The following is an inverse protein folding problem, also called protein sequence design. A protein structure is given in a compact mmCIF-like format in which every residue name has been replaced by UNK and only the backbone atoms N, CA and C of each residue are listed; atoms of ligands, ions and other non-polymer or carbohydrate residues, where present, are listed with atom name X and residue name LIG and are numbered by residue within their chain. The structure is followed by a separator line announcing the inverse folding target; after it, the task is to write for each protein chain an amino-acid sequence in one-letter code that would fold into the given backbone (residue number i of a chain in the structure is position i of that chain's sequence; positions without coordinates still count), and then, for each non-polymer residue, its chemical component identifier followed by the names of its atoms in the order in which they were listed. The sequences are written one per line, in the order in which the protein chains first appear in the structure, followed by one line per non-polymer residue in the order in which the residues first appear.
data_IF_354868636036
#
_entry.id   IF_354868636036
#
_cell.length_a   1.000
_cell.length_b   1.000
_cell.length_c   1.000
_cell.angle_alpha   90.00
_cell.angle_beta   90.00
_cell.angle_gamma   90.00
#
_symmetry.space_group_name_H-M   'P 1'
#
loop_
_entity.id
_entity.type
_entity.pdbx_description
1 polymer ?
#
# COMPACT_ATOMS: atom_id res chain seq x y z
N UNK A 1 6.60 -0.77 20.89
CA UNK A 1 5.46 -2.05 21.02
C UNK A 1 6.36 -2.95 21.58
N UNK A 2 6.25 -3.45 23.20
CA UNK A 2 6.65 -4.31 23.99
C UNK A 2 6.32 -5.36 23.43
N UNK A 3 7.23 -6.32 23.06
CA UNK A 3 7.11 -7.78 23.22
C UNK A 3 7.65 -8.27 24.58
N UNK A 4 6.22 -9.53 25.23
CA UNK A 4 6.03 -9.72 26.33
C UNK A 4 7.14 -11.51 26.17
N UNK A 5 7.31 -11.83 25.20
CA UNK A 5 7.69 -12.88 25.30
C UNK A 5 9.59 -12.96 25.37
N UNK A 6 10.44 -12.20 24.83
CA UNK A 6 11.14 -11.99 25.13
C UNK A 6 12.10 -10.14 26.07
N UNK A 7 11.06 -9.86 26.20
CA UNK A 7 10.96 -8.63 26.98
C UNK A 7 11.75 -7.49 26.36
N UNK A 8 11.42 -7.28 24.93
CA UNK A 8 12.19 -6.59 23.90
C UNK A 8 11.10 -5.49 23.71
N UNK A 9 11.83 -3.59 23.61
CA UNK A 9 11.00 -2.92 23.36
C UNK A 9 11.14 -2.86 22.09
N UNK A 10 10.31 -2.44 20.84
CA UNK A 10 10.88 -2.13 19.34
C UNK A 10 9.89 -0.87 19.05
N UNK A 11 10.80 -0.20 18.37
CA UNK A 11 9.97 0.96 18.05
C UNK A 11 9.58 0.65 17.17
N UNK A 12 7.91 1.07 16.87
CA UNK A 12 7.10 0.88 15.65
C UNK A 12 7.39 1.01 14.77
N UNK A 13 7.88 2.36 14.40
CA UNK A 13 8.03 3.34 12.83
C UNK A 13 9.52 2.26 11.99
N UNK A 14 10.32 2.12 12.86
CA UNK A 14 11.39 1.76 12.30
C UNK A 14 11.94 0.19 12.13
N UNK A 15 11.02 -0.44 13.66
CA UNK A 15 10.95 -2.11 13.15
C UNK A 15 12.26 -2.07 14.42
N UNK A 16 13.19 -1.07 14.84
CA UNK A 16 14.37 -1.31 15.77
C UNK A 16 14.10 -1.74 17.09
N UNK A 17 14.60 -2.80 17.70
CA UNK A 17 14.69 -2.90 19.35
C UNK A 17 16.05 -2.39 19.70
N UNK A 18 14.98 -1.16 20.56
CA UNK A 18 15.86 -0.11 21.38
C UNK A 18 16.78 -0.84 22.33
N UNK A 19 15.47 -1.47 23.46
CA UNK A 19 15.74 -2.17 24.87
C UNK A 19 15.39 -3.42 24.63
N UNK A 20 16.37 -4.78 25.41
CA UNK A 20 15.98 -5.95 25.88
C UNK A 20 16.77 -7.01 24.93
N UNK A 21 16.78 -8.12 24.91
CA UNK A 21 17.41 -8.85 24.60
C UNK A 21 18.02 -8.88 23.04
N UNK A 22 17.01 -8.31 22.38
CA UNK A 22 16.96 -8.23 20.78
C UNK A 22 17.84 -6.43 20.21
N UNK A 23 18.19 -6.06 21.34
CA UNK A 23 18.66 -4.40 21.01
C UNK A 23 19.48 -4.19 20.21
N UNK A 24 18.94 -4.11 19.18
CA UNK A 24 20.23 -3.57 17.54
C UNK A 24 20.21 -3.75 16.81
N UNK A 25 18.64 -4.81 16.55
CA UNK A 25 17.98 -5.61 16.00
C UNK A 25 17.42 -4.80 15.20
N UNK A 26 17.00 -4.92 14.28
CA UNK A 26 15.48 -4.70 13.41
C UNK A 26 15.13 -5.61 12.55
N UNK A 27 13.58 -5.36 12.39
CA UNK A 27 12.52 -6.34 11.71
C UNK A 27 12.49 -6.46 10.39
N UNK A 28 12.05 -7.37 9.74
CA UNK A 28 12.47 -6.87 8.04
C UNK A 28 10.48 -6.20 8.16
N UNK A 29 10.84 -5.46 7.49
CA UNK A 29 9.97 -4.78 6.76
C UNK A 29 9.16 -6.26 5.56
N UNK A 30 7.62 -6.90 6.05
CA UNK A 30 6.83 -7.04 5.01
C UNK A 30 6.21 -5.93 4.01
N UNK A 31 5.94 -6.06 3.01
CA UNK A 31 5.14 -4.92 2.01
C UNK A 31 3.88 -5.42 1.75
N UNK A 32 3.20 -4.34 2.96
CA UNK A 32 1.93 -4.78 3.02
C UNK A 32 1.11 -3.88 1.48
N UNK A 33 0.46 -4.22 1.04
CA UNK A 33 -0.87 -3.37 0.18
C UNK A 33 -2.22 -3.35 1.02
N UNK A 34 -2.56 -1.97 1.26
CA UNK A 34 -3.74 -1.68 1.09
C UNK A 34 -4.65 -1.59 -0.29
N UNK A 35 -5.26 -2.85 -0.32
CA UNK A 35 -6.29 -3.19 -1.37
C UNK A 35 -8.10 -3.23 -0.80
N UNK A 36 -8.58 -3.20 -2.30
CA UNK A 36 -10.28 -3.61 -2.08
C UNK A 36 -10.22 -5.00 -1.20
N UNK A 37 -11.55 -5.51 -0.49
CA UNK A 37 -11.78 -6.57 -0.03
C UNK A 37 -11.88 -7.49 -1.62
N UNK A 38 -12.92 -6.65 -2.77
CA UNK A 38 -12.73 -7.23 -3.43
C UNK A 38 -11.73 -8.15 -4.51
N UNK A 39 -10.38 -7.23 -4.80
CA UNK A 39 -9.31 -7.34 -5.34
C UNK A 39 -8.84 -8.69 -4.63
N UNK A 40 -8.78 -8.51 -3.23
CA UNK A 40 -8.09 -9.41 -2.46
C UNK A 40 -8.76 -10.70 -2.66
N UNK A 41 -10.21 -10.90 -2.44
CA UNK A 41 -11.00 -12.18 -2.79
C UNK A 41 -10.52 -12.68 -4.35
N UNK A 42 -10.41 -11.74 -5.56
CA UNK A 42 -10.60 -12.49 -6.45
C UNK A 42 -9.47 -12.83 -6.51
N UNK A 43 -7.95 -12.56 -5.92
CA UNK A 43 -6.52 -12.93 -5.90
C UNK A 43 -6.64 -14.16 -5.26
N UNK A 44 -7.22 -13.91 -4.27
CA UNK A 44 -7.40 -15.15 -3.12
C UNK A 44 -8.83 -16.04 -2.60
N UNK A 45 -9.16 -16.97 -3.82
CA UNK A 45 -10.50 -17.66 -3.66
C UNK A 45 -10.63 -18.24 -2.42
N UNK A 46 -9.44 -18.69 -2.02
CA UNK A 46 -9.01 -19.77 -1.40
C UNK A 46 -9.15 -19.52 -0.08
N UNK A 47 -8.99 -18.05 0.21
CA UNK A 47 -8.47 -17.56 1.79
C UNK A 47 -9.55 -17.69 2.98
N UNK A 48 -8.82 -18.00 3.86
CA UNK A 48 -10.11 -17.89 4.99
C UNK A 48 -10.13 -16.29 5.71
N UNK A 49 -11.59 -16.63 5.95
CA UNK A 49 -11.86 -14.91 6.79
C UNK A 49 -12.32 -15.78 8.65
N UNK A 50 -12.24 -14.93 8.75
CA UNK A 50 -12.35 -15.43 10.72
C UNK A 50 -14.13 -14.89 10.34
N UNK A 51 -14.42 -15.81 11.30
CA UNK A 51 -16.21 -16.14 11.66
C UNK A 51 -16.96 -14.32 12.46
N UNK A 52 -17.99 -14.06 11.97
CA UNK A 52 -18.39 -13.00 12.78
C UNK A 52 -19.10 -13.77 13.62
N UNK A 53 -18.95 -15.15 13.89
CA UNK A 53 -19.47 -15.36 15.10
C UNK A 53 -18.60 -15.70 16.32
N UNK A 54 -18.45 -14.32 17.11
CA UNK A 54 -17.16 -14.16 17.55
C UNK A 54 -17.72 -14.66 19.39
N UNK A 55 -18.94 -14.71 19.25
CA UNK A 55 -19.16 -14.91 21.00
C UNK A 55 -19.14 -13.45 21.80
N UNK A 56 -19.43 -12.50 20.67
CA UNK A 56 -19.39 -10.86 22.10
C UNK A 56 -20.42 -9.95 21.11
N UNK A 57 -20.99 -9.08 21.54
CA UNK A 57 -22.16 -8.60 21.35
C UNK A 57 -21.53 -6.93 20.45
N UNK A 58 -20.60 -6.84 20.44
CA UNK A 58 -19.90 -5.63 19.49
C UNK A 58 -20.16 -6.00 18.01
N UNK A 59 -20.75 -5.43 17.21
CA UNK A 59 -21.00 -5.62 16.13
C UNK A 59 -19.55 -5.01 14.87
N UNK A 60 -18.84 -6.05 14.44
CA UNK A 60 -17.95 -5.72 13.32
C UNK A 60 -18.57 -5.12 12.34
N UNK A 61 -17.82 -3.83 11.69
CA UNK A 61 -18.45 -3.13 10.66
C UNK A 61 -19.12 -1.48 11.24
N UNK A 62 -19.40 -1.07 12.17
CA UNK A 62 -19.60 0.10 13.16
C UNK A 62 -17.84 0.69 13.46
N UNK A 63 -17.68 1.87 12.46
CA UNK A 63 -16.25 2.33 12.93
C UNK A 63 -16.41 3.15 14.18
N UNK A 64 -15.73 3.14 15.05
CA UNK A 64 -16.23 3.91 16.35
C UNK A 64 -14.96 5.36 16.31
N UNK A 65 -14.29 5.40 14.89
CA UNK A 65 -13.22 6.79 14.74
C UNK A 65 -14.43 7.67 13.95
N UNK A 66 -15.09 7.50 13.50
CA UNK A 66 -15.57 8.58 12.57
C UNK A 66 -15.04 10.04 12.86
N UNK A 67 -14.84 10.60 11.35
CA UNK A 67 -14.28 11.49 11.21
C UNK A 67 -12.55 11.91 11.14
N UNK A 68 -11.84 10.91 11.34
CA UNK A 68 -10.62 10.76 11.97
C UNK A 68 -9.38 10.82 10.16
N UNK A 69 -10.46 10.62 9.60
CA UNK A 69 -9.69 10.76 7.87
C UNK A 69 -9.91 12.34 7.20
N UNK A 70 -10.52 13.26 7.88
CA UNK A 70 -10.76 14.51 7.66
C UNK A 70 -9.61 15.32 7.27
N UNK A 71 -9.49 15.47 6.23
CA UNK A 71 -8.58 16.29 5.64
C UNK A 71 -8.72 17.74 6.01
N UNK A 72 -10.34 17.96 6.37
CA UNK A 72 -10.52 20.12 6.61
C UNK A 72 -9.99 20.01 8.21
N UNK A 73 -9.42 19.31 8.71
CA UNK A 73 -8.58 19.29 10.15
C UNK A 73 -7.68 19.19 10.51
N UNK A 74 -6.12 20.50 10.52
CA UNK A 74 -5.28 20.61 10.41
C UNK A 74 -4.66 19.55 11.37
N UNK A 75 -3.46 19.10 11.17
CA UNK A 75 -2.76 18.24 12.50
C UNK A 75 -2.82 19.07 13.80
N UNK A 76 -3.11 18.82 14.81
CA UNK A 76 -3.57 19.49 16.30
C UNK A 76 -2.34 19.13 16.95
N UNK A 77 -1.50 18.44 16.45
CA UNK A 77 -0.21 17.73 16.97
C UNK A 77 0.98 18.59 16.33
N UNK A 78 1.18 19.12 15.21
CA UNK A 78 2.31 19.05 14.62
C UNK A 78 2.61 20.42 15.24
N UNK A 79 3.90 20.77 14.66
CA UNK A 79 4.41 21.81 15.21
C UNK A 79 5.65 22.05 14.29
N UNK A 80 6.14 22.66 13.28
CA UNK A 80 7.00 22.61 12.30
C UNK A 80 7.14 23.66 11.19
N UNK A 81 7.89 23.27 10.50
CA UNK A 81 7.56 23.99 9.15
C UNK A 81 6.96 23.13 8.21
N UNK A 82 6.30 23.59 7.31
CA UNK A 82 5.54 22.85 6.48
C UNK A 82 6.06 22.60 5.13
N UNK A 83 5.86 21.19 4.47
CA UNK A 83 6.37 21.34 3.28
C UNK A 83 5.76 21.95 1.95
N UNK A 84 5.49 23.28 1.41
CA UNK A 84 5.25 23.95 0.40
C UNK A 84 4.34 23.17 -0.94
N UNK A 85 5.30 21.71 -1.32
CA UNK A 85 5.39 21.05 -2.33
C UNK A 85 4.13 20.24 -2.10
N UNK A 86 3.10 19.87 -0.97
CA UNK A 86 2.21 19.09 -0.55
C UNK A 86 0.81 19.63 0.23
N UNK A 87 0.19 19.26 0.41
CA UNK A 87 -0.81 19.86 1.06
C UNK A 87 -0.92 19.25 1.99
N UNK A 88 -1.22 20.09 3.42
CA UNK A 88 -1.09 19.12 4.85
C UNK A 88 -2.16 18.35 4.53
N UNK A 89 -1.73 16.73 4.75
CA UNK A 89 -2.60 15.56 4.36
C UNK A 89 -2.32 15.16 3.22
N UNK A 90 -1.78 15.55 2.25
CA UNK A 90 -1.75 14.61 1.02
C UNK A 90 -1.46 13.91 1.08
N UNK A 91 -2.56 12.46 0.57
CA UNK A 91 -1.51 11.24 0.21
C UNK A 91 -0.41 10.83 -0.16
N UNK A 92 0.34 10.36 0.25
CA UNK A 92 1.91 9.71 -0.96
C UNK A 92 1.80 8.27 -0.47
N UNK A 93 2.30 7.62 -2.13
CA UNK A 93 2.91 6.32 -1.66
C UNK A 93 4.63 6.80 -1.77
N UNK A 94 5.40 6.28 -0.83
CA UNK A 94 6.61 6.50 -0.63
C UNK A 94 7.42 5.18 -0.11
N UNK A 95 8.46 5.17 -0.49
CA UNK A 95 9.59 3.73 -0.90
C UNK A 95 10.79 4.28 -0.69
N UNK A 96 11.56 3.45 -0.16
CA UNK A 96 12.99 3.57 0.00
C UNK A 96 13.92 2.66 -0.72
N UNK A 97 14.79 2.90 -2.09
CA UNK A 97 15.39 2.03 -2.51
C UNK A 97 16.73 2.56 -2.43
N UNK A 98 17.82 1.42 -1.75
CA UNK A 98 19.43 2.07 -0.81
C UNK A 98 19.00 3.21 -0.07
N UNK A 99 19.41 3.93 -0.41
CA UNK A 99 20.05 5.26 0.08
C UNK A 99 19.00 6.43 -0.38
N UNK A 100 17.91 6.10 -1.11
CA UNK A 100 17.40 7.05 -2.18
C UNK A 100 15.89 6.85 -1.62
N UNK A 101 14.79 8.07 -0.83
CA UNK A 101 13.17 8.00 -0.30
C UNK A 101 13.02 8.34 -1.49
N UNK A 102 11.69 7.88 -2.00
CA UNK A 102 10.61 8.41 -3.02
C UNK A 102 9.74 8.09 -2.03
N UNK A 103 8.35 9.61 -3.38
CA UNK A 103 7.36 9.46 -2.35
C UNK A 103 6.76 10.29 -3.97
N UNK A 104 5.20 9.61 -4.08
CA UNK A 104 4.15 9.93 -5.11
C UNK A 104 3.09 10.54 -4.46
N UNK A 105 2.36 11.54 -4.76
CA UNK A 105 1.33 12.10 -3.91
C UNK A 105 0.44 11.08 -5.14
N UNK A 106 -0.79 11.10 -4.31
CA UNK A 106 -1.89 10.31 -4.74
C UNK A 106 -2.61 11.02 -6.13
N UNK A 107 -2.73 12.34 -6.14
CA UNK A 107 -3.41 12.58 -7.25
C UNK A 107 -2.51 13.30 -8.47
N UNK A 108 -1.31 12.57 -8.82
CA UNK A 108 -0.23 12.67 -9.89
C UNK A 108 -0.49 10.77 -9.64
N UNK A 109 -0.31 9.82 -9.00
CA UNK A 109 -0.64 8.38 -9.37
C UNK A 109 -2.32 8.31 -9.98
N UNK A 110 -3.66 8.85 -9.56
CA UNK A 110 -4.21 9.11 -10.32
C UNK A 110 -4.59 9.53 -11.68
N UNK A 111 -3.62 10.25 -12.32
CA UNK A 111 -3.94 11.17 -13.38
C UNK A 111 -3.11 9.79 -14.26
N UNK A 112 -2.00 9.96 -13.73
CA UNK A 112 -1.00 8.34 -14.72
C UNK A 112 -1.51 7.35 -14.50
N UNK A 113 -2.00 6.83 -13.43
CA UNK A 113 -2.43 5.22 -13.15
C UNK A 113 -1.31 3.99 -13.12
N UNK A 114 -0.40 4.45 -13.90
CA UNK A 114 1.10 3.72 -13.61
C UNK A 114 2.18 4.50 -13.71
N UNK A 115 3.34 4.78 -12.82
CA UNK A 115 4.41 5.24 -12.75
C UNK A 115 5.78 4.47 -13.21
N UNK A 116 6.43 4.20 -13.97
CA UNK A 116 7.64 3.86 -14.00
C UNK A 116 8.99 4.41 -13.93
N UNK A 117 9.52 4.22 -12.69
CA UNK A 117 10.24 5.19 -12.00
C UNK A 117 11.92 4.43 -11.88
N UNK A 118 12.91 4.88 -12.85
CA UNK A 118 14.31 4.36 -12.59
C UNK A 118 15.00 4.78 -11.19
N UNK A 119 15.62 4.43 -10.29
CA UNK A 119 16.25 4.18 -9.07
C UNK A 119 17.40 3.66 -8.43
N UNK A 120 18.52 4.21 -8.41
CA UNK A 120 19.77 3.28 -8.07
C UNK A 120 20.32 2.00 -8.69
N UNK A 121 19.81 2.07 -9.85
CA UNK A 121 20.39 1.03 -11.28
C UNK A 121 18.99 -0.15 -10.90
N UNK A 122 17.66 -0.04 -10.28
CA UNK A 122 16.67 -0.46 -10.01
C UNK A 122 15.52 0.26 -11.08
N UNK A 123 14.71 -0.20 -11.65
CA UNK A 123 13.65 0.01 -11.93
C UNK A 123 12.19 -0.56 -11.44
N UNK A 124 11.72 1.00 -10.45
CA UNK A 124 10.28 0.16 -9.89
C UNK A 124 9.25 0.93 -10.58
N UNK A 125 8.23 0.13 -10.67
CA UNK A 125 6.48 0.49 -11.30
C UNK A 125 6.14 0.62 -9.64
N UNK A 126 5.05 1.74 -9.96
CA UNK A 126 4.10 2.27 -9.02
C UNK A 126 2.63 1.76 -9.96
N UNK A 127 1.70 0.93 -9.33
CA UNK A 127 0.26 1.03 -9.78
C UNK A 127 -0.63 1.66 -9.00
N UNK A 128 -1.62 2.50 -9.67
CA UNK A 128 -2.50 2.92 -8.73
C UNK A 128 -3.97 2.63 -9.29
N UNK A 129 -4.73 1.96 -8.67
CA UNK A 129 -6.09 2.00 -8.54
C UNK A 129 -6.90 2.78 -8.02
N UNK A 130 -8.51 3.13 -8.93
CA UNK A 130 -9.16 3.39 -8.14
C UNK A 130 -10.35 2.67 -7.03
N UNK A 131 -11.01 2.82 -6.29
CA UNK A 131 -11.95 2.12 -5.52
C UNK A 131 -11.66 1.20 -4.40
N UNK A 132 -10.39 1.75 -3.62
CA UNK A 132 -10.47 0.92 -2.19
C UNK A 132 -11.34 1.83 -1.57
N UNK A 133 -12.16 1.19 -0.64
CA UNK A 133 -12.92 2.25 0.31
C UNK A 133 -12.16 2.12 1.56
N UNK A 134 -11.77 3.23 2.41
CA UNK A 134 -11.60 3.53 3.85
C UNK A 134 -12.53 2.48 4.92
N UNK A 135 -12.07 2.27 5.46
CA UNK A 135 -12.45 2.03 6.71
C UNK A 135 -12.41 2.78 8.12
N UNK A 136 -12.32 4.45 7.75
CA UNK A 136 -12.16 5.04 9.38
C UNK A 136 -12.71 6.32 8.83
N UNK A 137 -13.78 6.64 7.66
CA UNK A 137 -14.09 7.94 7.64
C UNK A 137 -15.33 8.13 8.01
N UNK A 138 -16.42 7.31 7.44
CA UNK A 138 -18.43 7.13 8.13
C UNK A 138 -18.30 5.84 8.74
N UNK A 139 -19.64 6.09 9.08
CA UNK A 139 -19.63 5.57 10.28
C UNK A 139 -20.51 3.77 9.67
N UNK A 140 -20.49 3.90 8.69
CA UNK A 140 -20.49 2.46 8.14
C UNK A 140 -19.33 2.56 7.03
N UNK A 141 -18.49 1.61 6.31
CA UNK A 141 -17.80 1.49 6.14
C UNK A 141 -17.97 1.59 4.37
N UNK A 142 -19.17 1.21 3.82
CA UNK A 142 -19.81 1.40 2.99
C UNK A 142 -19.96 2.67 2.26
N UNK A 143 -19.82 3.89 3.40
CA UNK A 143 -20.14 5.20 2.82
C UNK A 143 -19.16 5.80 2.76
N UNK A 144 -17.76 5.10 3.20
CA UNK A 144 -16.57 6.26 3.48
C UNK A 144 -15.90 6.55 2.11
N UNK A 145 -14.77 7.53 1.99
CA UNK A 145 -14.56 8.03 0.87
C UNK A 145 -13.43 7.02 0.50
N UNK A 146 -13.19 6.95 -1.09
CA UNK A 146 -12.24 5.88 -1.40
C UNK A 146 -10.52 6.39 -1.15
N UNK A 147 -9.77 5.71 -0.70
CA UNK A 147 -8.70 5.26 -0.34
C UNK A 147 -7.44 4.97 -1.25
N UNK A 148 -8.13 4.88 -2.56
CA UNK A 148 -7.74 4.25 -3.45
C UNK A 148 -6.44 2.92 -3.05
N UNK A 149 -5.95 2.48 -4.09
CA UNK A 149 -4.55 1.36 -3.93
C UNK A 149 -3.93 1.46 -4.83
N UNK A 150 -2.64 1.37 -3.91
CA UNK A 150 -1.17 1.74 -4.98
C UNK A 150 -0.63 0.12 -4.19
N UNK A 151 0.17 -0.55 -5.70
CA UNK A 151 1.25 -1.37 -5.66
C UNK A 151 2.49 -0.79 -5.81
N UNK A 152 3.54 -1.16 -5.16
CA UNK A 152 4.89 -0.93 -5.56
C UNK A 152 5.62 -2.04 -6.19
N UNK A 153 6.56 -2.08 -6.83
CA UNK A 153 7.15 -3.58 -7.48
C UNK A 153 8.46 -3.51 -8.41
N UNK A 154 9.22 -4.32 -8.17
CA UNK A 154 10.38 -4.59 -9.07
C UNK A 154 10.18 -4.91 -10.06
N UNK A 155 10.21 -4.60 -11.49
CA UNK A 155 10.07 -5.02 -12.74
C UNK A 155 10.50 -5.92 -13.35
N UNK A 156 11.89 -6.23 -12.84
CA UNK A 156 12.64 -7.29 -12.90
C UNK A 156 11.95 -9.08 -13.06
N UNK A 157 11.23 -9.66 -13.78
CA UNK A 157 11.23 -11.03 -13.85
C UNK A 157 12.25 -11.67 -14.27
N UNK A 158 12.80 -12.90 -14.05
CA UNK A 158 13.26 -13.61 -14.76
C UNK A 158 14.86 -13.10 -15.82
N UNK A 159 15.12 -12.05 -15.04
CA UNK A 159 16.40 -11.09 -15.51
C UNK A 159 15.96 -10.20 -17.01
N UNK A 160 14.39 -10.57 -17.36
CA UNK A 160 13.91 -9.77 -18.51
C UNK A 160 13.65 -8.12 -17.28
N UNK A 161 13.63 -6.74 -17.85
CA UNK A 161 13.06 -5.66 -17.44
C UNK A 161 11.74 -5.60 -18.25
N UNK A 162 10.91 -5.09 -17.32
CA UNK A 162 9.06 -4.83 -17.94
C UNK A 162 8.87 -3.46 -17.73
N UNK A 163 7.91 -3.14 -18.64
CA UNK A 163 7.69 -1.44 -18.32
C UNK A 163 6.20 -1.84 -18.51
N UNK A 164 5.54 -0.69 -17.44
CA UNK A 164 3.85 -0.78 -17.58
C UNK A 164 3.38 0.37 -18.12
N UNK A 165 1.96 -0.06 -18.62
CA UNK A 165 0.92 0.84 -18.83
C UNK A 165 -0.03 0.78 -18.47
N UNK A 166 -0.74 1.58 -18.09
CA UNK A 166 -2.70 1.16 -17.93
C UNK A 166 -3.46 1.53 -19.30
N UNK A 167 -4.29 0.59 -19.19
CA UNK A 167 -5.55 1.01 -20.64
C UNK A 167 -6.45 1.53 -19.95
N UNK A 168 -6.62 1.50 -18.71
CA UNK A 168 -8.03 1.69 -17.53
C UNK A 168 -7.92 3.09 -16.87
N UNK A 169 -9.14 3.80 -17.31
CA UNK A 169 -9.61 5.08 -16.48
C UNK A 169 -9.35 5.13 -15.00
N UNK A 170 -9.49 3.32 -14.45
CA UNK A 170 -9.94 3.28 -13.74
C UNK A 170 -8.60 2.44 -12.39
N UNK A 171 -7.58 2.12 -13.67
CA UNK A 171 -6.59 1.38 -13.19
C UNK A 171 -6.85 0.15 -12.61
N UNK A 172 -7.86 -0.50 -13.16
CA UNK A 172 -8.36 -1.82 -12.96
C UNK A 172 -7.49 -2.81 -13.51
N UNK A 173 -6.61 -2.63 -14.45
CA UNK A 173 -6.25 -3.46 -15.94
C UNK A 173 -4.78 -3.07 -15.86
N UNK A 174 -3.59 -3.12 -15.54
CA UNK A 174 -2.32 -2.86 -15.66
C UNK A 174 -1.79 -3.73 -17.30
N UNK A 175 -1.02 -3.38 -18.01
CA UNK A 175 -0.32 -4.06 -18.82
C UNK A 175 1.18 -4.19 -19.24
N UNK A 176 2.19 -5.14 -19.70
CA UNK A 176 3.50 -4.47 -19.69
C UNK A 176 3.56 -4.66 -21.21
N UNK A 177 4.37 -3.67 -21.45
CA UNK A 177 4.85 -3.21 -23.19
C UNK A 177 5.31 -4.30 -23.65
N UNK A 178 6.16 -5.08 -22.88
CA UNK A 178 6.81 -6.24 -23.92
C UNK A 178 6.58 -7.36 -24.40
N UNK A 179 5.20 -7.57 -23.80
CA UNK A 179 4.08 -8.97 -24.12
C UNK A 179 2.35 -8.76 -23.95
N UNK A 180 2.56 -7.05 -23.65
CA UNK A 180 0.72 -6.82 -23.89
C UNK A 180 0.26 -7.98 -22.29
N UNK A 181 0.67 -8.56 -21.90
CA UNK A 181 0.48 -9.36 -20.18
C UNK A 181 -0.32 -8.36 -19.16
N UNK A 182 -1.46 -8.84 -19.04
CA UNK A 182 -2.27 -7.86 -17.93
C UNK A 182 -2.41 -8.71 -16.29
N UNK A 183 -2.01 -7.45 -15.83
CA UNK A 183 -1.60 -7.79 -14.61
C UNK A 183 -2.90 -6.66 -13.57
N UNK A 184 -2.73 -7.29 -12.43
CA UNK A 184 -3.94 -6.68 -10.97
C UNK A 184 -2.86 -6.41 -10.61
N UNK A 185 -3.59 -5.10 -9.34
CA UNK A 185 -3.34 -4.31 -8.24
C UNK A 185 -2.22 -5.09 -7.54
N UNK A 186 -1.95 -6.45 -6.73
CA UNK A 186 -1.19 -7.10 -6.37
C UNK A 186 0.23 -7.52 -6.94
N UNK A 187 0.15 -6.81 -8.45
CA UNK A 187 1.23 -7.49 -9.86
C UNK A 187 1.04 -8.66 -9.96
N UNK A 188 0.39 -9.76 -9.88
CA UNK A 188 0.52 -10.60 -10.06
C UNK A 188 -0.47 -10.59 -11.68
N UNK A 189 0.32 -11.75 -12.78
CA UNK A 189 -0.20 -11.73 -14.29
C UNK A 189 -1.21 -12.31 -14.18
N UNK A 190 -2.38 -11.74 -14.78
CA UNK A 190 -4.13 -12.82 -14.67
C UNK A 190 -4.29 -13.11 -16.46
N UNK A 191 -3.49 -12.46 -17.25
CA UNK A 191 -4.10 -12.87 -18.57
C UNK A 191 -3.01 -12.37 -19.70
N UNK A 192 -2.32 -13.13 -20.37
CA UNK A 192 -1.41 -13.27 -21.22
C UNK A 192 -0.29 -14.39 -21.35
N UNK A 193 0.79 -14.05 -21.66
CA UNK A 193 2.19 -15.22 -21.87
C UNK A 193 2.20 -15.09 -20.83
N UNK A 194 2.71 -14.01 -19.90
CA UNK A 194 3.20 -14.12 -18.45
C UNK A 194 2.58 -14.38 -17.31
N UNK A 195 0.99 -15.05 -17.70
CA UNK A 195 0.02 -15.67 -16.45
C UNK A 195 0.36 -16.53 -15.51
N UNK A 196 0.05 -16.07 -14.76
CA UNK A 196 0.89 -16.89 -13.12
C UNK A 196 2.29 -16.74 -12.57
N UNK A 197 2.70 -15.92 -13.54
CA UNK A 197 4.32 -14.57 -12.99
C UNK A 197 3.62 -13.63 -11.83
N UNK A 198 4.52 -13.15 -11.17
CA UNK A 198 4.44 -12.16 -10.32
C UNK A 198 5.72 -11.43 -10.10
N UNK A 199 5.14 -10.26 -10.20
CA UNK A 199 6.17 -9.02 -9.50
C UNK A 199 6.54 -8.90 -8.30
N UNK A 200 7.94 -8.96 -8.24
CA UNK A 200 8.28 -8.70 -6.56
C UNK A 200 8.31 -7.59 -6.14
N UNK A 201 7.40 -7.39 -4.61
CA UNK A 201 7.18 -6.25 -4.05
C UNK A 201 7.88 -5.37 -3.37
N UNK A 202 7.90 -4.32 -3.46
CA UNK A 202 8.48 -3.46 -2.71
C UNK A 202 8.05 -2.73 -1.16
N UNK A 203 8.45 -2.86 -0.48
CA UNK A 203 7.86 -2.36 0.71
C UNK A 203 7.71 -0.46 0.83
N UNK A 204 6.14 -0.19 0.68
CA UNK A 204 6.11 1.32 0.51
C UNK A 204 5.11 1.26 1.86
N UNK A 205 4.47 2.63 1.91
CA UNK A 205 3.44 3.22 2.93
C UNK A 205 2.56 4.28 2.32
N UNK A 206 1.69 4.07 2.71
CA UNK A 206 0.76 5.33 2.11
C UNK A 206 0.59 5.83 2.90
N UNK A 207 1.17 7.22 2.73
CA UNK A 207 0.99 8.01 4.06
C UNK A 207 0.23 9.40 3.62
N UNK A 208 -0.72 9.84 4.73
CA UNK A 208 -1.47 11.17 4.84
C UNK A 208 -0.01 12.30 4.61
#
# INVERSE_FOLDING_TARGET
MWDRQIHTWWQQLTGEAIIGELAGHRLPFIPPQIISWADFKEANPGALVLSRETGFSRLYGSNPYSGYDRVDRPPFLFDGDLDERLLPKERVAAFDIGDVSAAFPFRVLEVEGVVNYPVNGTVVVIFHKLGTVSALDHTLIVDSDDVDATGVFDVNIDGERLTFSTISTNGDRFVDDQTGTFWNILGEAVEGEMAGKSLTPIAHGNHP
#
